data_IF_332562269141
#
_entry.id   IF_332562269141
#
_cell.length_a   1.000
_cell.length_b   1.000
_cell.length_c   1.000
_cell.angle_alpha   90.00
_cell.angle_beta   90.00
_cell.angle_gamma   90.00
#
_symmetry.space_group_name_H-M   'P 1'
#
loop_
_entity.id
_entity.type
_entity.pdbx_description
1 polymer ?
#
# COMPACT_ATOMS: atom_id res chain seq x y z
N UNK A 1 4.21 15.41 3.29
CA UNK A 1 3.25 14.35 3.48
C UNK A 1 2.99 13.94 4.72
N UNK A 2 2.17 13.71 4.92
CA UNK A 2 1.69 13.27 6.55
C UNK A 2 1.18 11.89 6.55
N UNK A 3 1.63 11.07 7.11
CA UNK A 3 1.32 9.61 7.57
C UNK A 3 0.52 9.14 8.98
N UNK A 4 -0.71 8.53 8.49
CA UNK A 4 -1.16 7.72 9.72
C UNK A 4 -1.49 6.38 9.45
N UNK A 5 -1.30 5.38 10.36
CA UNK A 5 -1.75 4.08 10.03
C UNK A 5 -2.99 3.41 11.74
N UNK A 6 -3.47 2.60 10.67
CA UNK A 6 -4.29 1.66 12.56
C UNK A 6 -3.04 1.21 13.09
N UNK A 7 -2.71 1.00 14.10
CA UNK A 7 -1.64 0.84 14.68
C UNK A 7 -2.52 -0.36 16.15
N UNK A 8 -1.59 -1.29 16.33
CA UNK A 8 -2.28 -1.81 17.71
C UNK A 8 -1.62 -2.98 17.93
N UNK A 9 -1.24 -3.01 19.24
CA UNK A 9 -0.59 -4.44 19.97
C UNK A 9 -1.54 -5.64 20.79
N UNK A 10 -0.63 -6.52 20.33
CA UNK A 10 -1.37 -8.23 21.32
C UNK A 10 -1.34 -7.83 22.69
N UNK A 11 -1.22 -8.48 23.61
CA UNK A 11 -1.02 -8.81 24.91
C UNK A 11 0.08 -9.71 24.96
N UNK A 12 0.58 -10.69 23.73
CA UNK A 12 1.71 -11.37 23.66
C UNK A 12 2.97 -10.13 23.22
N UNK A 13 2.86 -8.41 23.08
CA UNK A 13 3.93 -7.30 22.87
C UNK A 13 3.71 -7.29 20.84
N UNK A 14 3.14 -7.84 20.66
CA UNK A 14 3.50 -7.82 18.77
C UNK A 14 2.57 -7.03 18.76
N UNK A 15 3.18 -6.27 17.53
CA UNK A 15 2.90 -5.05 16.83
C UNK A 15 1.93 -4.89 15.54
N UNK A 16 0.93 -4.57 15.31
CA UNK A 16 0.10 -4.97 14.26
C UNK A 16 -0.27 -3.35 13.19
N UNK A 17 0.38 -3.13 11.66
CA UNK A 17 -0.60 -2.21 11.25
C UNK A 17 -0.85 -2.20 10.22
N UNK A 18 -2.46 -1.81 10.01
CA UNK A 18 -3.03 -2.44 9.29
C UNK A 18 -3.45 -2.05 7.48
N UNK A 19 -3.95 -0.67 7.90
CA UNK A 19 -3.52 0.23 6.73
C UNK A 19 -2.82 1.06 7.20
N UNK A 20 -2.48 1.73 6.12
CA UNK A 20 -1.67 3.44 6.26
C UNK A 20 -2.35 4.25 5.33
N UNK A 21 -2.36 5.43 5.45
CA UNK A 21 -2.64 6.49 4.63
C UNK A 21 -1.74 7.96 4.22
N UNK A 22 -1.15 7.50 3.04
CA UNK A 22 -0.42 8.66 2.73
C UNK A 22 -1.05 9.89 2.49
N UNK A 23 -1.07 11.09 2.85
CA UNK A 23 -1.79 12.50 2.87
C UNK A 23 -0.89 13.22 1.83
N UNK A 24 -1.00 14.08 1.27
CA UNK A 24 -0.48 15.23 0.28
C UNK A 24 -1.32 16.56 0.42
N UNK A 25 -0.98 17.76 0.59
CA UNK A 25 -1.82 18.70 0.77
C UNK A 25 -2.90 18.59 1.84
N UNK A 26 -3.44 19.00 1.87
CA UNK A 26 -4.97 18.98 2.83
C UNK A 26 -6.14 18.62 2.02
N UNK A 27 -6.20 17.94 0.46
CA UNK A 27 -6.94 17.56 -0.19
C UNK A 27 -7.44 15.99 0.88
N UNK A 28 -8.28 15.37 0.77
CA UNK A 28 -9.14 13.70 1.29
C UNK A 28 -9.09 13.32 0.08
N UNK A 29 -9.32 13.55 -0.53
CA UNK A 29 -9.68 12.89 -2.11
C UNK A 29 -8.45 11.24 -2.19
N UNK A 30 -9.35 9.97 -2.65
CA UNK A 30 -8.65 8.89 -2.76
C UNK A 30 -7.99 9.30 -4.74
N UNK A 31 -6.76 9.25 -4.32
CA UNK A 31 -5.70 8.90 -5.25
C UNK A 31 -5.62 7.87 -5.74
N UNK A 32 -5.18 6.70 -5.36
CA UNK A 32 -5.06 5.43 -5.12
C UNK A 32 -4.86 4.46 -4.36
N UNK A 33 -4.11 3.01 -4.45
CA UNK A 33 -3.81 2.44 -3.38
C UNK A 33 -2.52 1.74 -3.72
N UNK A 34 -1.82 1.22 -2.87
CA UNK A 34 -0.46 0.46 -2.84
C UNK A 34 -0.79 -0.87 -1.74
N UNK A 35 -0.61 -1.91 -2.41
CA UNK A 35 -0.36 -3.44 -1.51
C UNK A 35 1.16 -3.69 -1.53
N UNK A 36 1.57 -4.27 -0.33
CA UNK A 36 2.64 -4.58 -0.21
C UNK A 36 2.87 -6.04 0.47
N UNK A 37 4.35 -6.88 0.91
CA UNK A 37 3.87 -7.90 1.67
C UNK A 37 3.59 -7.66 3.13
N UNK A 38 4.25 -6.67 3.91
CA UNK A 38 3.96 -6.63 5.38
C UNK A 38 4.61 -5.60 5.69
N UNK A 39 4.11 -4.47 6.62
CA UNK A 39 4.76 -3.67 7.57
C UNK A 39 6.24 -3.61 7.73
N UNK A 40 6.40 -2.72 7.47
CA UNK A 40 7.83 -2.43 7.94
C UNK A 40 8.16 -2.14 9.70
N UNK A 41 9.44 -1.71 10.38
CA UNK A 41 9.19 -1.71 11.44
C UNK A 41 9.35 -0.24 12.01
N UNK A 42 8.98 0.68 11.45
CA UNK A 42 8.83 2.22 12.34
C UNK A 42 7.18 2.37 13.06
N UNK A 43 7.77 3.06 14.15
CA UNK A 43 6.78 3.52 15.43
C UNK A 43 6.29 4.45 15.18
N UNK A 44 5.23 4.72 16.06
CA UNK A 44 4.08 5.76 15.96
C UNK A 44 4.94 6.95 16.68
N UNK A 45 4.55 8.59 16.21
CA UNK A 45 5.27 9.79 16.77
C UNK A 45 4.07 10.64 17.00
N UNK A 46 3.05 9.84 17.07
CA UNK A 46 1.64 10.87 17.99
C UNK A 46 0.57 10.52 17.32
N UNK A 47 -0.50 11.17 17.93
CA UNK A 47 -1.71 10.91 17.57
C UNK A 47 -1.80 11.07 16.14
N UNK A 48 -3.08 10.67 15.63
CA UNK A 48 -3.59 10.99 14.27
C UNK A 48 -4.69 12.17 14.15
N UNK A 49 -4.30 12.77 13.43
CA UNK A 49 -5.95 13.78 13.04
C UNK A 49 -7.09 13.08 12.75
N UNK A 50 -7.85 12.96 13.59
CA UNK A 50 -9.60 12.14 13.81
C UNK A 50 -10.28 12.94 13.16
N UNK A 51 -10.42 14.18 12.65
CA UNK A 51 -11.08 14.66 11.67
C UNK A 51 -10.95 14.62 10.32
N UNK A 52 -9.51 14.16 9.70
CA UNK A 52 -8.70 14.20 8.16
C UNK A 52 -9.72 12.39 8.51
N UNK A 53 -8.96 11.54 9.67
CA UNK A 53 -9.79 10.48 9.27
C UNK A 53 -11.32 9.68 8.66
N UNK A 54 -12.44 10.75 9.99
CA UNK A 54 -13.38 10.26 9.79
C UNK A 54 -13.98 10.88 8.17
N UNK A 55 -13.15 12.66 7.82
CA UNK A 55 -13.81 13.37 6.31
C UNK A 55 -13.07 11.95 5.36
N UNK A 56 -11.67 11.48 5.51
CA UNK A 56 -12.07 10.35 4.81
C UNK A 56 -12.34 9.18 3.95
N UNK A 57 -12.62 8.78 5.36
CA UNK A 57 -13.45 7.40 5.30
C UNK A 57 -14.93 7.81 4.44
N UNK A 58 -15.32 8.56 5.20
CA UNK A 58 -16.70 9.02 4.91
C UNK A 58 -17.09 9.51 3.52
N UNK A 59 -16.16 10.25 2.54
CA UNK A 59 -16.09 11.00 1.56
C UNK A 59 -15.96 10.00 0.42
N UNK A 60 -14.84 8.79 0.62
CA UNK A 60 -14.47 7.62 -0.35
C UNK A 60 -14.76 6.40 0.00
N UNK A 61 -15.12 5.84 0.99
CA UNK A 61 -15.73 4.40 1.05
C UNK A 61 -17.12 4.59 1.90
N UNK A 62 -17.87 5.58 2.02
CA UNK A 62 -19.02 5.80 2.54
C UNK A 62 -19.27 4.84 4.20
N UNK A 63 -17.95 5.24 5.04
CA UNK A 63 -18.01 4.34 6.05
C UNK A 63 -17.68 4.98 6.90
N UNK A 64 -18.19 5.38 8.59
CA UNK A 64 -17.77 5.62 9.75
C UNK A 64 -16.21 4.72 10.55
N UNK A 65 -16.08 5.88 10.76
CA UNK A 65 -14.64 5.06 11.58
C UNK A 65 -15.06 4.79 12.29
N UNK A 66 -14.97 3.59 13.14
CA UNK A 66 -15.38 3.24 14.76
C UNK A 66 -14.71 3.08 16.01
N UNK A 67 -13.14 2.85 15.55
CA UNK A 67 -11.95 3.08 16.56
C UNK A 67 -11.06 4.12 15.65
N UNK A 68 -10.92 5.47 15.76
CA UNK A 68 -10.27 6.38 15.60
C UNK A 68 -8.98 6.24 16.31
N UNK A 69 -8.92 5.97 17.39
CA UNK A 69 -7.78 6.15 18.32
C UNK A 69 -6.46 5.19 18.57
N UNK A 70 -6.86 3.82 17.77
CA UNK A 70 -5.68 2.85 17.33
C UNK A 70 -5.33 3.59 16.10
N UNK A 71 -5.41 4.92 15.66
CA UNK A 71 -4.82 5.79 14.67
C UNK A 71 -4.00 6.12 15.16
N UNK A 72 -2.76 6.17 14.44
CA UNK A 72 -1.42 6.47 14.74
C UNK A 72 -0.52 7.42 13.68
N UNK A 73 0.01 8.52 13.89
CA UNK A 73 0.82 9.56 13.55
C UNK A 73 2.36 8.61 13.25
N UNK A 74 2.78 8.93 11.98
CA UNK A 74 4.07 8.22 11.33
C UNK A 74 5.01 9.14 10.64
N UNK A 75 6.67 8.54 10.80
CA UNK A 75 7.39 9.03 9.75
C UNK A 75 7.11 8.93 8.53
N UNK A 76 7.37 9.50 7.34
CA UNK A 76 7.25 8.35 6.70
C UNK A 76 8.41 7.57 5.88
N UNK A 77 8.74 6.29 5.47
CA UNK A 77 9.79 5.32 5.09
C UNK A 77 10.35 5.89 3.94
N UNK A 78 11.47 5.14 3.59
CA UNK A 78 11.93 4.80 2.17
C UNK A 78 10.72 4.51 1.29
N UNK A 79 9.90 3.69 1.35
CA UNK A 79 9.08 2.58 0.14
C UNK A 79 7.88 3.73 -0.06
N UNK A 80 7.60 4.13 1.50
CA UNK A 80 6.96 5.53 0.84
C UNK A 80 6.99 6.66 0.06
N UNK A 81 8.36 6.82 0.00
CA UNK A 81 8.96 7.96 -0.77
C UNK A 81 9.36 7.95 -1.69
N UNK A 82 9.16 6.15 -2.32
CA UNK A 82 9.12 5.56 -3.63
C UNK A 82 7.90 4.90 -4.22
N UNK A 83 6.64 4.87 -3.20
CA UNK A 83 5.44 5.24 -3.86
C UNK A 83 5.04 6.70 -4.36
N UNK A 84 5.88 7.65 -3.42
CA UNK A 84 5.09 8.99 -3.91
C UNK A 84 5.77 8.91 -5.18
N UNK A 85 7.14 9.02 -5.94
CA UNK A 85 7.44 9.30 -6.57
C UNK A 85 7.29 8.31 -7.78
N UNK A 86 6.12 7.58 -7.72
CA UNK A 86 5.70 6.43 -8.45
C UNK A 86 4.35 7.41 -8.74
N UNK A 87 3.81 7.97 -7.96
CA UNK A 87 2.43 8.21 -8.12
C UNK A 87 2.34 9.96 -8.80
N UNK A 88 3.57 10.12 -8.67
CA UNK A 88 3.69 11.55 -8.90
C UNK A 88 4.45 11.92 -10.44
N UNK A 89 4.72 10.57 -10.88
CA UNK A 89 5.86 10.64 -12.28
C UNK A 89 6.74 11.53 -12.20
N UNK A 90 7.49 11.23 -10.88
CA UNK A 90 8.60 11.33 -11.02
C UNK A 90 9.60 10.78 -11.85
N UNK A 91 10.12 9.50 -11.61
CA UNK A 91 10.49 8.27 -12.49
C UNK A 91 10.52 8.25 -13.77
N UNK A 92 9.62 8.96 -14.78
CA UNK A 92 9.11 9.11 -15.93
C UNK A 92 9.13 11.31 -16.35
N UNK A 93 10.20 12.07 -15.25
CA UNK A 93 10.13 13.30 -15.84
C UNK A 93 8.64 14.20 -16.11
N UNK A 94 7.93 13.69 -15.57
CA UNK A 94 6.48 14.31 -15.34
C UNK A 94 6.24 14.48 -14.07
N UNK A 95 7.00 14.58 -13.34
CA UNK A 95 6.75 15.08 -11.81
C UNK A 95 5.40 16.13 -11.61
N UNK A 96 4.59 15.80 -10.84
CA UNK A 96 3.14 16.73 -10.87
C UNK A 96 3.04 16.81 -8.94
N UNK A 97 2.60 18.14 -8.47
CA UNK A 97 2.25 18.18 -7.55
C UNK A 97 0.73 16.83 -6.71
N UNK A 98 1.31 16.58 -6.34
CA UNK A 98 0.14 15.23 -5.47
C UNK A 98 -1.20 16.42 -4.61
N UNK A 99 -2.16 16.04 -4.19
CA UNK A 99 -3.42 16.53 -3.21
C UNK A 99 -4.25 15.41 -3.21
N UNK A 100 -4.30 15.04 -2.22
CA UNK A 100 -5.05 13.76 -1.38
C UNK A 100 -4.47 12.52 -1.17
N UNK A 101 -4.75 11.35 -0.93
CA UNK A 101 -4.70 10.39 -0.25
C UNK A 101 -4.41 8.84 -1.10
N UNK A 102 -2.84 8.53 -1.22
CA UNK A 102 -2.54 7.25 -1.33
C UNK A 102 -3.09 5.97 -0.17
N UNK A 103 -3.73 5.31 -0.33
CA UNK A 103 -3.58 3.94 0.54
C UNK A 103 -2.51 3.52 0.87
N UNK A 104 -1.96 2.70 1.45
CA UNK A 104 -1.17 1.63 1.40
C UNK A 104 -1.78 0.78 2.39
N UNK A 105 -1.64 -0.53 1.44
CA UNK A 105 -2.11 -1.72 2.36
C UNK A 105 -0.84 -3.10 2.33
N UNK A 106 -1.24 -4.12 2.63
CA UNK A 106 -0.49 -5.19 3.06
C UNK A 106 -0.48 -6.18 3.11
N UNK A 107 -0.12 -7.87 2.09
CA UNK A 107 -1.60 -8.96 2.41
C UNK A 107 -1.04 -9.44 3.73
N UNK A 108 -0.04 -9.04 5.00
CA UNK A 108 -0.48 -9.19 6.26
C UNK A 108 0.10 -8.00 6.93
N UNK A 109 -0.41 -8.24 8.23
CA UNK A 109 -0.28 -6.66 9.01
C UNK A 109 0.38 -7.12 10.02
N UNK A 110 1.39 -8.40 10.34
CA UNK A 110 2.56 -8.48 11.46
C UNK A 110 3.41 -7.26 11.07
N UNK A 111 4.12 -6.51 12.25
CA UNK A 111 4.72 -5.54 11.89
C UNK A 111 6.39 -5.99 12.05
N UNK A 112 7.16 -6.55 11.30
CA UNK A 112 8.19 -7.17 11.25
C UNK A 112 9.51 -6.38 10.24
N UNK A 113 10.49 -5.89 10.16
CA UNK A 113 11.57 -5.61 8.77
C UNK A 113 11.98 -6.66 8.11
N UNK A 114 12.34 -8.13 8.67
CA UNK A 114 12.83 -9.14 8.35
C UNK A 114 11.65 -10.07 7.29
N UNK A 115 11.46 -10.16 6.75
CA UNK A 115 10.65 -10.78 6.05
C UNK A 115 10.39 -12.06 6.24
N UNK A 116 11.66 -13.17 6.08
CA UNK A 116 11.70 -14.46 7.03
C UNK A 116 11.34 -14.16 7.87
N UNK A 117 11.33 -13.70 9.07
CA UNK A 117 10.81 -13.60 10.15
C UNK A 117 9.01 -13.67 10.42
N UNK A 118 8.69 -12.39 9.74
CA UNK A 118 7.43 -11.74 9.08
C UNK A 118 6.68 -13.07 8.62
N UNK A 119 7.15 -14.17 7.98
CA UNK A 119 6.37 -15.06 6.95
C UNK A 119 6.66 -16.28 7.90
N UNK A 120 7.31 -16.37 8.89
CA UNK A 120 7.47 -17.44 10.02
C UNK A 120 6.51 -17.26 11.17
N UNK A 121 6.39 -16.05 11.81
CA UNK A 121 5.72 -15.20 12.59
C UNK A 121 4.14 -15.26 12.13
N UNK A 122 3.99 -14.94 10.78
CA UNK A 122 2.77 -15.00 10.22
C UNK A 122 1.62 -16.02 10.70
N UNK A 123 0.41 -15.59 11.14
CA UNK A 123 -0.88 -16.30 11.43
C UNK A 123 -1.62 -15.65 10.09
N UNK A 124 -2.10 -16.77 9.52
CA UNK A 124 -2.97 -16.76 8.31
C UNK A 124 -4.83 -16.33 8.89
N UNK A 125 -5.04 -16.10 10.56
CA UNK A 125 -6.13 -15.91 10.33
C UNK A 125 -7.07 -14.37 9.76
N UNK A 126 -7.82 -14.47 9.22
CA UNK A 126 -8.60 -13.21 8.79
C UNK A 126 -8.44 -11.85 9.49
N UNK A 127 -8.04 -11.88 10.42
CA UNK A 127 -7.91 -10.84 11.54
C UNK A 127 -6.80 -9.97 11.21
N UNK A 128 -5.66 -10.69 10.67
CA UNK A 128 -4.42 -10.56 10.36
C UNK A 128 -3.68 -9.97 9.01
N UNK A 129 -4.59 -10.54 8.05
CA UNK A 129 -4.62 -10.77 6.47
C UNK A 129 -5.52 -9.30 6.13
N UNK A 130 -4.61 -8.59 4.64
CA UNK A 130 -5.51 -8.00 3.99
C UNK A 130 -6.86 -8.61 3.27
N UNK A 131 -8.27 -8.69 3.52
CA UNK A 131 -9.43 -8.86 2.66
C UNK A 131 -10.64 -7.98 2.62
N UNK A 132 -9.86 -6.44 2.41
CA UNK A 132 -10.57 -5.23 1.67
C UNK A 132 -10.55 -4.51 0.81
N UNK A 133 -10.33 -5.43 -0.26
CA UNK A 133 -10.12 -4.88 -1.61
C UNK A 133 -11.33 -3.67 -2.31
N UNK A 134 -12.41 -3.85 -1.42
CA UNK A 134 -13.47 -3.05 -1.31
C UNK A 134 -12.99 -1.23 -1.32
N UNK A 135 -12.02 -1.28 -0.71
CA UNK A 135 -11.51 -0.48 -0.59
C UNK A 135 -10.54 0.39 -1.36
N UNK A 136 -10.20 -0.10 -2.73
CA UNK A 136 -9.40 0.31 -3.74
C UNK A 136 -10.47 1.42 -4.51
N UNK A 137 -11.91 0.80 -4.41
CA UNK A 137 -13.03 1.68 -5.10
C UNK A 137 -12.81 1.92 -6.95
N UNK A 138 -13.16 2.97 -7.31
CA UNK A 138 -12.23 3.04 -9.15
C UNK A 138 -10.88 3.83 -8.93
N UNK A 139 -10.19 3.49 -7.92
CA UNK A 139 -8.58 3.82 -8.67
C UNK A 139 -7.93 3.20 -8.28
N UNK A 140 -6.66 3.52 -9.02
CA UNK A 140 -5.56 2.72 -9.59
C UNK A 140 -5.02 2.03 -8.45
N UNK A 141 -4.94 0.81 -8.59
CA UNK A 141 -3.72 -0.18 -7.42
C UNK A 141 -2.41 -0.41 -7.95
N UNK A 142 -1.18 0.02 -7.18
CA UNK A 142 -0.12 -1.04 -7.50
C UNK A 142 0.08 -2.20 -6.44
N UNK A 143 0.39 -2.99 -7.08
CA UNK A 143 0.61 -4.44 -6.29
C UNK A 143 2.61 -4.05 -6.16
N UNK A 144 3.19 -4.17 -5.17
CA UNK A 144 4.59 -4.06 -5.53
C UNK A 144 4.96 -5.60 -4.37
N UNK A 145 4.76 -6.70 -4.42
CA UNK A 145 5.17 -7.48 -3.35
C UNK A 145 5.87 -8.29 -3.80
N UNK A 146 6.61 -8.36 -5.24
CA UNK A 146 7.61 -9.21 -5.93
C UNK A 146 7.28 -10.37 -5.98
N UNK A 147 8.16 -11.01 -6.42
CA UNK A 147 8.32 -12.69 -6.28
C UNK A 147 7.89 -13.03 -5.08
N UNK A 148 8.04 -12.68 -4.12
CA UNK A 148 7.50 -12.90 -2.67
C UNK A 148 6.23 -12.83 -2.70
N UNK A 149 5.59 -12.53 -3.25
CA UNK A 149 3.52 -12.91 -3.38
C UNK A 149 3.30 -13.38 -3.81
N UNK A 150 4.64 -14.86 -5.25
CA UNK A 150 3.94 -15.65 -6.20
C UNK A 150 4.84 -16.87 -5.42
N UNK A 151 5.42 -17.04 -4.75
CA UNK A 151 6.39 -18.10 -4.21
C UNK A 151 6.26 -18.57 -2.98
N UNK A 152 5.94 -17.70 -2.31
CA UNK A 152 5.85 -17.88 -0.31
C UNK A 152 4.69 -17.85 0.02
N UNK A 153 4.39 -18.21 1.03
CA UNK A 153 3.11 -18.60 2.07
C UNK A 153 2.37 -17.64 2.28
N UNK A 154 1.93 -16.77 1.12
CA UNK A 154 1.11 -15.86 1.05
C UNK A 154 0.76 -15.65 -0.43
N UNK A 155 1.07 -16.89 -0.84
CA UNK A 155 0.56 -16.57 -2.46
C UNK A 155 -0.95 -16.66 -2.26
N UNK A 156 -1.85 -17.16 -2.03
CA UNK A 156 -2.68 -17.33 -2.09
C UNK A 156 -3.53 -16.29 -1.44
N UNK A 157 -3.44 -15.26 -0.59
CA UNK A 157 -3.83 -14.45 -0.20
C UNK A 157 -3.24 -13.47 -1.29
N UNK A 158 -1.91 -13.10 -1.84
CA UNK A 158 -1.78 -12.26 -2.76
C UNK A 158 -2.49 -12.50 -3.94
N UNK A 159 -2.71 -13.47 -4.83
CA UNK A 159 -3.76 -14.16 -5.53
C UNK A 159 -4.96 -13.56 -5.30
N UNK A 160 -5.62 -13.50 -4.08
CA UNK A 160 -6.95 -13.23 -3.86
C UNK A 160 -7.40 -11.72 -3.77
N UNK A 161 -5.77 -10.98 -3.05
CA UNK A 161 -6.36 -9.63 -3.22
C UNK A 161 -6.28 -9.01 -4.96
N UNK A 162 -5.50 -9.56 -5.56
CA UNK A 162 -5.21 -9.17 -7.15
C UNK A 162 -6.07 -9.72 -7.83
N UNK A 163 -7.10 -10.80 -7.62
CA UNK A 163 -8.10 -10.87 -8.33
C UNK A 163 -9.79 -10.65 -8.07
N UNK A 164 -9.85 -9.99 -6.91
CA UNK A 164 -10.66 -9.10 -6.24
C UNK A 164 -10.58 -7.24 -6.62
N UNK A 165 -9.46 -7.07 -7.38
CA UNK A 165 -9.62 -5.52 -7.87
C UNK A 165 -9.77 -5.70 -9.52
N UNK A 166 -10.38 -4.96 -10.32
CA UNK A 166 -11.24 -4.98 -11.48
C UNK A 166 -9.62 -4.06 -12.30
N UNK A 167 -8.90 -5.12 -13.72
CA UNK A 167 -7.37 -5.05 -13.81
C UNK A 167 -7.15 -4.35 -14.32
N UNK A 168 -8.55 -3.48 -15.21
CA UNK A 168 -8.46 -2.95 -16.52
C UNK A 168 -8.66 -1.09 -16.14
N UNK A 169 -8.63 -0.65 -14.39
CA UNK A 169 -8.29 0.56 -13.69
C UNK A 169 -6.74 0.48 -13.72
N UNK A 170 -5.85 -0.39 -13.78
CA UNK A 170 -4.34 -0.45 -13.88
C UNK A 170 -3.54 -1.40 -14.80
N UNK A 171 -4.24 -0.61 -16.18
CA UNK A 171 -3.06 -1.56 -17.47
C UNK A 171 -1.99 -1.79 -17.06
N UNK A 172 -1.11 -1.54 -16.13
CA UNK A 172 0.08 -1.86 -15.97
C UNK A 172 0.50 -3.66 -15.85
N UNK A 173 -0.56 -4.38 -15.68
CA UNK A 173 -0.75 -5.78 -15.41
C UNK A 173 -1.67 -6.88 -16.29
N UNK A 174 -1.15 -8.07 -16.27
CA UNK A 174 -1.23 -9.03 -17.48
C UNK A 174 -2.71 -9.78 -16.40
N UNK A 175 -3.70 -10.17 -16.88
CA UNK A 175 -4.93 -10.70 -16.15
C UNK A 175 -4.83 -12.11 -15.41
N UNK A 176 -3.39 -12.84 -15.99
CA UNK A 176 -3.39 -14.27 -15.43
C UNK A 176 -1.73 -13.55 -14.08
N UNK A 177 -2.40 -13.69 -12.82
CA UNK A 177 -1.46 -13.52 -11.80
C UNK A 177 0.56 -13.85 -12.50
N UNK A 178 0.27 -15.27 -12.49
CA UNK A 178 2.15 -15.02 -12.47
C UNK A 178 2.70 -14.47 -13.47
N UNK A 179 2.40 -13.85 -14.60
CA UNK A 179 2.70 -13.28 -15.75
C UNK A 179 3.21 -11.82 -15.26
N UNK A 180 2.72 -11.71 -14.52
CA UNK A 180 3.13 -10.33 -13.42
C UNK A 180 4.08 -10.03 -12.93
N UNK A 181 5.37 -9.33 -12.97
CA UNK A 181 6.48 -9.30 -12.22
C UNK A 181 6.37 -8.82 -10.52
N UNK A 182 5.20 -7.94 -10.18
CA UNK A 182 4.73 -7.11 -8.88
C UNK A 182 6.27 -6.13 -8.41
N UNK A 183 6.47 -5.49 -9.13
CA UNK A 183 7.98 -5.46 -8.49
C UNK A 183 7.86 -4.60 -7.17
N UNK A 184 8.72 -4.83 -6.40
CA UNK A 184 8.50 -3.81 -5.29
C UNK A 184 8.66 -2.61 -5.24
N UNK A 185 8.74 -1.32 -4.73
CA UNK A 185 8.54 0.07 -4.60
C UNK A 185 10.49 0.16 -5.24
N UNK A 186 11.26 -0.51 -3.97
CA UNK A 186 12.80 -0.48 -3.98
C UNK A 186 13.18 -0.97 -4.89
N UNK A 187 12.48 -1.96 -5.81
CA UNK A 187 13.62 -2.76 -6.77
C UNK A 187 13.07 -1.26 -7.62
N UNK A 188 11.87 -0.68 -8.26
CA UNK A 188 11.45 -0.30 -9.50
C UNK A 188 12.61 1.05 -9.11
N UNK A 189 12.81 1.70 -8.05
CA UNK A 189 13.83 2.73 -7.48
C UNK A 189 15.11 2.88 -7.79
N UNK A 190 15.54 1.65 -8.03
CA UNK A 190 16.77 0.87 -8.63
C UNK A 190 16.71 0.48 -10.19
N UNK A 191 16.31 -0.02 -10.24
CA UNK A 191 15.80 -0.38 -11.87
C UNK A 191 15.33 0.64 -13.38
N UNK A 192 14.59 1.71 -12.58
CA UNK A 192 13.80 2.53 -13.61
C UNK A 192 14.39 3.05 -14.67
N UNK A 193 15.64 2.87 -14.51
CA UNK A 193 16.67 3.22 -16.24
C UNK A 193 17.14 2.27 -17.01
N UNK A 194 16.82 0.76 -16.51
CA UNK A 194 17.97 -0.48 -16.24
C UNK A 194 16.75 -1.18 -17.15
N UNK A 195 16.49 -1.79 -16.62
CA UNK A 195 15.31 -2.50 -16.89
C UNK A 195 13.87 -2.27 -17.47
N UNK A 196 14.09 -3.02 -18.50
CA UNK A 196 12.80 -2.64 -20.10
C UNK A 196 11.10 -2.55 -19.11
N UNK A 197 11.21 -3.66 -18.20
CA UNK A 197 10.23 -3.73 -17.96
C UNK A 197 9.59 -2.93 -16.41
N UNK A 198 10.51 -2.47 -15.84
CA UNK A 198 10.38 -1.20 -15.00
C UNK A 198 10.66 0.03 -15.39
N UNK A 199 10.83 0.00 -16.83
CA UNK A 199 10.70 0.82 -17.65
C UNK A 199 8.79 1.47 -18.27
N UNK A 200 9.04 0.21 -18.26
CA UNK A 200 7.20 -0.25 -18.84
C UNK A 200 6.11 0.47 -18.02
N UNK A 201 6.33 0.08 -16.67
CA UNK A 201 5.55 -0.20 -15.84
C UNK A 201 5.46 1.23 -15.14
N UNK A 202 6.48 1.61 -14.83
CA UNK A 202 6.41 3.52 -14.40
C UNK A 202 5.77 4.40 -15.26
N UNK A 203 6.11 4.28 -16.96
CA UNK A 203 5.73 5.06 -17.92
C UNK A 203 4.35 4.59 -18.03
N UNK A 204 3.67 3.26 -18.18
CA UNK A 204 2.19 3.12 -17.84
C UNK A 204 1.40 3.82 -16.54
N UNK A 205 1.98 3.33 -15.52
CA UNK A 205 1.28 3.61 -14.20
C UNK A 205 1.69 5.15 -13.83
N UNK A 206 2.00 6.14 -14.81
CA UNK A 206 2.19 7.46 -14.87
C UNK A 206 0.93 8.01 -15.40
N UNK A 207 1.12 7.44 -16.33
CA UNK A 207 -0.50 7.98 -17.52
C UNK A 207 -1.61 7.72 -17.06
N UNK A 208 -1.71 7.48 -15.71
CA UNK A 208 -3.07 6.39 -15.37
C UNK A 208 -4.29 8.19 -14.36
N UNK A 209 -3.17 9.11 -14.55
CA UNK A 209 -3.10 11.04 -13.44
C UNK A 209 -2.87 11.29 -14.53
#
# INVERSE_FOLDING_TARGET
MKVYAEYFNKEDGNAYRRKTLLQFGDSTDLIGSAVLINPGSAKPIGSADLDFLQTFYRKNHNLELEDASIWKRFNPDSTMLQLTKLFNGWYVGKERSLSGVIQLFNCFYFKEQDLDKALNSFESSNDYIFNEAYLFRDRPVYFGWGNTGKSSKIKDIASEIFSSYEIDKTPIYNSKFEENCFYHPGYLNRSYKRNPKSIEIIQKFSALF
#
